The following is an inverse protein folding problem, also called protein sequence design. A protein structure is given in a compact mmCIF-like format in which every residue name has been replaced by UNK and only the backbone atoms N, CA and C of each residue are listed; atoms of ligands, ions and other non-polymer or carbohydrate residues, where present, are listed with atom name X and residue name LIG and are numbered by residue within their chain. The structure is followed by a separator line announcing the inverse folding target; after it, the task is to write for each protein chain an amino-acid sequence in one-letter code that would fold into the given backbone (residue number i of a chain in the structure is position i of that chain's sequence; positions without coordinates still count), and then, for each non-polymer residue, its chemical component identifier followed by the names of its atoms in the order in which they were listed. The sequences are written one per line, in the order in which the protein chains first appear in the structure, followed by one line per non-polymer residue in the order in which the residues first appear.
data_IF_470361981545
#
_entry.id   IF_470361981545
#
_cell.length_a   1.000
_cell.length_b   1.000
_cell.length_c   1.000
_cell.angle_alpha   90.00
_cell.angle_beta   90.00
_cell.angle_gamma   90.00
#
_symmetry.space_group_name_H-M   'P 1'
#
loop_
_entity.id
_entity.type
_entity.pdbx_description
1 polymer ?
#
# COMPACT_ATOMS: atom_id res chain seq x y z
N UNK A 1 -23.70 7.86 20.23
CA UNK A 1 -23.52 8.58 19.29
C UNK A 1 -21.86 8.37 19.17
N UNK A 2 -21.43 7.52 18.51
CA UNK A 2 -20.26 7.12 18.03
C UNK A 2 -19.47 7.85 17.57
N UNK A 3 -18.54 8.76 18.41
CA UNK A 3 -17.54 9.75 17.82
C UNK A 3 -17.08 9.72 16.81
N UNK A 4 -16.81 10.04 15.81
CA UNK A 4 -16.08 10.10 14.12
C UNK A 4 -14.83 9.54 14.19
N UNK A 5 -14.09 10.21 15.63
CA UNK A 5 -12.66 9.99 15.98
C UNK A 5 -12.48 8.20 16.13
N UNK A 6 -13.56 7.48 16.13
CA UNK A 6 -13.42 5.93 16.26
C UNK A 6 -12.75 5.41 14.45
N UNK A 7 -12.77 6.10 13.24
CA UNK A 7 -12.65 5.64 12.45
C UNK A 7 -11.28 6.21 11.51
N UNK A 8 -10.63 5.33 12.03
CA UNK A 8 -8.78 6.02 11.53
C UNK A 8 -8.65 5.97 10.03
N UNK A 9 -9.28 5.22 9.56
CA UNK A 9 -9.36 5.28 8.35
C UNK A 9 -10.21 6.42 7.68
N UNK A 10 -11.09 6.84 7.79
CA UNK A 10 -12.32 8.07 7.25
C UNK A 10 -11.59 9.06 6.70
N UNK A 11 -10.73 9.65 7.28
CA UNK A 11 -9.70 11.00 6.70
C UNK A 11 -8.22 10.46 5.99
N UNK A 12 -8.00 11.67 5.06
CA UNK A 12 -6.84 11.51 4.45
C UNK A 12 -5.65 11.66 5.36
N UNK A 13 -4.45 10.63 5.21
CA UNK A 13 -3.22 10.84 5.56
C UNK A 13 -2.70 11.67 5.87
N UNK A 14 -3.24 13.53 6.73
CA UNK A 14 -2.86 14.46 6.36
C UNK A 14 -1.85 14.23 8.14
N UNK A 15 -1.33 15.80 7.95
CA UNK A 15 0.12 15.23 9.34
C UNK A 15 -0.63 16.00 10.45
N UNK A 16 -1.50 16.17 10.20
CA UNK A 16 -2.59 15.95 11.98
C UNK A 16 -3.06 14.74 12.03
N UNK A 17 -3.05 13.98 11.43
CA UNK A 17 -4.06 12.49 11.79
C UNK A 17 -3.59 11.94 12.82
N UNK A 18 -4.71 11.27 13.28
CA UNK A 18 -3.80 10.26 14.57
C UNK A 18 -3.14 8.61 13.85
N UNK A 19 -2.00 9.03 13.76
CA UNK A 19 -1.45 7.33 13.39
C UNK A 19 -1.78 5.83 14.06
N UNK A 20 -1.86 5.19 13.86
CA UNK A 20 -1.31 3.86 14.22
C UNK A 20 -0.06 3.72 14.74
N UNK A 21 0.19 3.00 15.74
CA UNK A 21 1.48 2.62 16.31
C UNK A 21 2.44 1.73 15.71
N UNK A 22 1.44 0.59 15.44
CA UNK A 22 2.02 -0.06 14.29
C UNK A 22 1.11 -0.46 12.50
N UNK A 23 2.16 0.13 11.88
CA UNK A 23 1.23 0.57 10.90
C UNK A 23 1.78 -0.78 9.36
N UNK A 24 1.95 -1.70 10.33
CA UNK A 24 2.76 -3.63 9.24
C UNK A 24 1.11 -3.90 9.14
N UNK A 25 0.65 -4.12 10.44
CA UNK A 25 -0.64 -4.53 10.35
C UNK A 25 -2.05 -4.66 9.35
N UNK A 26 -1.48 -3.58 8.67
CA UNK A 26 -2.80 -2.39 7.55
C UNK A 26 -2.77 -2.70 6.87
N UNK A 27 -3.35 -2.68 5.63
CA UNK A 27 -3.36 -3.00 4.09
C UNK A 27 -3.15 -1.00 3.37
N UNK A 28 -3.90 -0.46 4.50
CA UNK A 28 -3.84 0.73 3.59
C UNK A 28 -3.99 2.32 4.82
N UNK A 29 -3.53 3.47 4.38
CA UNK A 29 -3.44 4.43 5.49
C UNK A 29 -5.10 4.88 5.83
N UNK A 30 -6.00 4.88 4.45
CA UNK A 30 -6.52 5.79 4.62
C UNK A 30 -7.77 5.24 3.39
N UNK A 31 -9.39 5.80 3.70
CA UNK A 31 -10.19 5.43 2.39
C UNK A 31 -9.57 5.36 1.07
N UNK A 32 -8.85 6.56 0.44
CA UNK A 32 -8.53 6.46 -0.29
C UNK A 32 -7.93 5.39 -1.22
N UNK A 33 -7.42 4.39 -0.12
CA UNK A 33 -6.78 3.50 -0.43
C UNK A 33 -5.12 3.37 -0.58
N UNK A 34 -4.68 4.59 -0.43
CA UNK A 34 -3.23 5.06 -0.19
C UNK A 34 -2.53 3.63 0.57
N UNK A 35 -1.66 2.70 -0.33
CA UNK A 35 -0.97 1.48 0.71
C UNK A 35 -0.19 1.68 1.72
N UNK A 36 -0.09 1.10 2.90
CA UNK A 36 1.32 1.41 3.80
C UNK A 36 2.55 1.04 3.42
N UNK A 37 3.71 1.65 4.12
CA UNK A 37 4.76 1.09 3.23
C UNK A 37 4.82 0.00 3.37
N UNK A 38 4.25 -0.78 4.12
CA UNK A 38 4.34 -2.77 4.14
C UNK A 38 3.83 -3.49 3.42
N UNK A 39 2.45 -2.75 2.29
CA UNK A 39 1.62 -3.09 1.63
C UNK A 39 2.52 -2.60 -0.01
N UNK A 40 2.99 -1.68 0.41
CA UNK A 40 3.98 -1.37 -1.32
C UNK A 40 4.99 -2.01 -1.46
N UNK A 41 5.50 -2.72 -0.51
CA UNK A 41 7.06 -3.42 -0.13
C UNK A 41 6.83 -4.42 -0.91
N UNK A 42 5.21 -5.13 -0.26
CA UNK A 42 4.75 -6.87 -1.12
C UNK A 42 4.41 -6.49 -2.56
N UNK A 43 3.99 -5.38 -2.72
CA UNK A 43 3.46 -5.10 -4.07
C UNK A 43 4.54 -4.98 -4.67
N UNK A 44 5.55 -4.44 -4.89
CA UNK A 44 6.70 -4.19 -5.52
C UNK A 44 7.58 -5.78 -5.57
N UNK A 45 7.46 -6.30 -4.52
CA UNK A 45 8.40 -7.34 -4.58
C UNK A 45 7.97 -8.45 -5.25
N UNK A 46 6.68 -8.36 -5.47
CA UNK A 46 6.02 -9.39 -6.84
C UNK A 46 5.95 -8.77 -8.04
N UNK A 47 6.14 -7.41 -8.28
CA UNK A 47 5.88 -7.15 -9.75
C UNK A 47 7.29 -7.16 -10.17
N UNK A 48 9.00 -7.19 -9.02
CA UNK A 48 10.18 -7.45 -9.25
C UNK A 48 10.19 -8.73 -9.51
N UNK A 49 9.34 -9.83 -9.45
CA UNK A 49 9.46 -11.49 -9.55
C UNK A 49 9.36 -11.44 -11.36
N UNK A 50 10.03 -12.41 -11.68
CA UNK A 50 9.56 -13.17 -13.50
C UNK A 50 8.87 -14.03 -13.74
N UNK A 51 7.73 -13.26 -12.64
CA UNK A 51 6.19 -14.14 -13.06
C UNK A 51 4.97 -13.13 -13.73
N UNK A 52 4.79 -13.76 -15.17
CA UNK A 52 4.31 -12.73 -15.93
C UNK A 52 2.87 -12.74 -15.56
N UNK A 53 2.56 -13.38 -14.28
CA UNK A 53 1.26 -12.80 -13.77
C UNK A 53 1.01 -11.40 -13.00
N UNK A 54 1.76 -11.24 -12.50
CA UNK A 54 2.27 -9.69 -12.02
C UNK A 54 2.49 -8.76 -13.29
N UNK A 55 3.07 -8.77 -13.91
CA UNK A 55 3.80 -7.95 -14.96
C UNK A 55 3.61 -8.54 -16.49
N UNK A 56 2.84 -8.33 -17.14
CA UNK A 56 2.50 -8.51 -18.83
C UNK A 56 2.36 -7.83 -19.41
N UNK A 57 3.07 -7.88 -21.00
CA UNK A 57 3.24 -8.64 -21.56
C UNK A 57 4.95 -9.37 -21.60
N UNK A 58 5.39 -8.43 -20.72
CA UNK A 58 7.09 -8.41 -19.68
C UNK A 58 7.07 -7.86 -18.37
N UNK A 59 8.44 -8.39 -18.22
CA UNK A 59 8.37 -8.84 -16.76
C UNK A 59 8.77 -7.94 -16.23
N UNK A 60 9.22 -7.18 -15.32
CA UNK A 60 9.98 -5.77 -14.56
C UNK A 60 11.55 -5.84 -15.10
N UNK A 61 11.87 -7.44 -14.83
CA UNK A 61 13.67 -7.60 -15.00
C UNK A 61 13.71 -7.74 -16.41
N UNK A 62 13.02 -7.91 -17.34
CA UNK A 62 12.99 -8.31 -18.97
C UNK A 62 13.16 -6.87 -19.82
N UNK A 63 12.89 -6.03 -18.69
CA UNK A 63 12.45 -4.48 -19.22
C UNK A 63 13.67 -3.60 -18.95
N UNK A 64 14.41 -4.06 -17.60
CA UNK A 64 15.59 -3.73 -17.21
C UNK A 64 16.96 -4.10 -18.02
N UNK A 65 16.71 -5.11 -18.57
CA UNK A 65 17.87 -5.76 -19.10
C UNK A 65 18.14 -5.87 -20.56
N UNK A 66 17.29 -4.66 -21.35
CA UNK A 66 17.60 -4.06 -22.22
C UNK A 66 18.91 -3.69 -22.71
#
# INVERSE_FOLDING_TARGET
MLSFSDFRFYLPCLPLAKLCSDRTKYLFWDRYGHPTEAAARTIVDLMLTDDSHYSSPITLTQLVST
#
